data_IF_644473155347
#
_entry.id   IF_644473155347
#
_cell.length_a   1.000
_cell.length_b   1.000
_cell.length_c   1.000
_cell.angle_alpha   90.00
_cell.angle_beta   90.00
_cell.angle_gamma   90.00
#
_symmetry.space_group_name_H-M   'P 1'
#
loop_
_entity.id
_entity.type
_entity.pdbx_description
1 polymer ?
#
# COMPACT_ATOMS: atom_id res chain seq x y z
N UNK A 1 -7.87 2.93 -26.49
CA UNK A 1 -7.92 2.81 -25.23
C UNK A 1 -9.06 3.40 -24.37
N UNK A 2 -9.80 3.26 -23.49
CA UNK A 2 -10.29 3.95 -22.39
C UNK A 2 -9.18 4.63 -21.78
N UNK A 3 -9.24 5.74 -21.36
CA UNK A 3 -8.57 7.26 -20.63
C UNK A 3 -8.83 6.58 -19.36
N UNK A 4 -8.43 6.04 -18.39
CA UNK A 4 -8.42 6.48 -17.01
C UNK A 4 -8.08 7.58 -16.22
N UNK A 5 -8.73 7.90 -15.30
CA UNK A 5 -7.96 8.97 -14.32
C UNK A 5 -6.50 8.52 -13.73
N UNK A 6 -5.45 9.29 -14.12
CA UNK A 6 -4.20 9.20 -12.86
C UNK A 6 -4.46 10.28 -11.76
N UNK A 7 -4.88 9.75 -10.53
CA UNK A 7 -4.85 10.07 -9.53
C UNK A 7 -3.25 10.87 -8.84
N UNK A 8 -3.27 12.01 -8.24
CA UNK A 8 -2.48 12.39 -7.72
C UNK A 8 -2.68 12.96 -6.09
N UNK A 9 -3.15 11.87 -5.75
CA UNK A 9 -3.65 12.31 -4.12
C UNK A 9 -2.56 12.82 -3.62
N UNK A 10 -2.56 13.68 -2.35
CA UNK A 10 -1.23 13.93 -1.73
C UNK A 10 -1.78 13.36 -0.07
N UNK A 11 -2.75 13.36 0.39
CA UNK A 11 -3.22 13.02 1.69
C UNK A 11 -4.25 11.65 1.75
N UNK A 12 -4.97 11.80 2.91
CA UNK A 12 -6.02 11.06 2.89
C UNK A 12 -7.42 11.71 2.40
N UNK A 13 -8.05 13.21 2.35
CA UNK A 13 -9.15 13.91 2.34
C UNK A 13 -9.16 13.79 0.68
N UNK A 14 -7.55 13.57 -0.18
CA UNK A 14 -7.97 13.69 -1.26
C UNK A 14 -8.54 12.52 -1.93
N UNK A 15 -8.15 11.19 -1.42
CA UNK A 15 -8.22 10.13 -1.53
C UNK A 15 -9.84 10.04 -1.20
N UNK A 16 -10.18 10.38 0.03
CA UNK A 16 -11.71 10.44 0.21
C UNK A 16 -12.81 10.76 -0.52
N UNK A 17 -12.25 11.94 -1.34
CA UNK A 17 -12.51 12.65 -2.46
C UNK A 17 -12.69 11.79 -3.59
N UNK A 18 -11.60 11.33 -3.90
CA UNK A 18 -11.58 10.39 -5.24
C UNK A 18 -12.80 9.27 -5.07
N UNK A 19 -12.59 8.63 -3.97
CA UNK A 19 -13.30 7.59 -3.72
C UNK A 19 -14.55 7.59 -4.08
N UNK A 20 -15.13 8.86 -3.34
CA UNK A 20 -16.85 9.38 -3.63
C UNK A 20 -16.91 9.53 -5.31
N UNK A 21 -16.27 10.43 -5.78
CA UNK A 21 -16.33 11.22 -7.22
C UNK A 21 -16.76 10.42 -8.25
N UNK A 22 -15.50 9.01 -8.19
CA UNK A 22 -14.94 8.10 -9.30
C UNK A 22 -15.92 6.78 -8.47
N UNK A 23 -16.81 6.73 -7.46
CA UNK A 23 -17.71 5.81 -6.83
C UNK A 23 -17.43 4.35 -6.85
N UNK A 24 -16.25 4.26 -6.11
CA UNK A 24 -15.20 3.51 -5.68
C UNK A 24 -15.93 2.51 -4.86
N UNK A 25 -16.18 1.38 -4.88
CA UNK A 25 -16.86 0.54 -4.50
C UNK A 25 -15.98 -0.09 -3.20
N UNK A 26 -14.70 -0.71 -3.43
CA UNK A 26 -13.72 -1.71 -2.87
C UNK A 26 -12.60 -1.21 -2.98
N UNK A 27 -11.80 -0.50 -1.91
CA UNK A 27 -10.24 -0.62 -2.12
C UNK A 27 -9.40 -1.54 -1.62
N UNK A 28 -8.57 -1.65 -2.39
CA UNK A 28 -7.52 -2.98 -2.49
C UNK A 28 -6.35 -2.19 -1.46
N UNK A 29 -5.98 -2.82 -0.38
CA UNK A 29 -4.78 -2.57 0.29
C UNK A 29 -3.81 -3.53 0.08
N UNK A 30 -2.65 -3.10 -0.83
CA UNK A 30 -1.45 -3.78 -1.26
C UNK A 30 -0.11 -4.06 -0.55
N UNK A 31 0.37 -4.58 -0.21
CA UNK A 31 2.02 -5.01 0.32
C UNK A 31 2.56 -5.95 -0.38
N UNK A 32 4.13 -6.05 0.07
CA UNK A 32 4.76 -6.85 -0.12
C UNK A 32 5.43 -7.97 0.02
N UNK A 33 5.73 -9.14 0.40
CA UNK A 33 6.52 -10.14 1.45
C UNK A 33 7.94 -9.78 0.86
N UNK A 34 8.86 -10.66 1.51
CA UNK A 34 10.41 -10.37 1.37
C UNK A 34 10.73 -11.26 0.21
N UNK A 35 9.89 -12.10 -0.27
CA UNK A 35 9.83 -12.70 -1.74
C UNK A 35 9.94 -11.79 -2.61
N UNK A 36 9.14 -10.82 -2.86
CA UNK A 36 8.82 -10.49 -3.49
C UNK A 36 7.05 -10.47 -3.98
N UNK A 37 6.61 -11.25 -3.26
CA UNK A 37 5.13 -11.65 -3.81
C UNK A 37 4.42 -10.39 -2.80
N UNK A 38 3.04 -9.94 -4.55
CA UNK A 38 2.08 -8.96 -4.19
C UNK A 38 1.46 -9.43 -3.12
N UNK A 39 0.84 -8.99 -1.78
CA UNK A 39 -0.48 -9.15 -1.08
C UNK A 39 -1.52 -8.31 -1.19
N UNK A 40 -2.43 -8.67 -0.52
CA UNK A 40 -3.69 -7.97 -0.42
C UNK A 40 -4.95 -8.25 0.30
N UNK A 41 -5.81 -7.13 1.01
CA UNK A 41 -7.05 -7.37 1.01
C UNK A 41 -7.97 -6.22 0.76
N UNK A 42 -9.41 -6.50 1.05
CA UNK A 42 -10.17 -5.32 0.75
C UNK A 42 -10.64 -4.42 1.29
N UNK A 43 -10.52 -2.94 1.80
CA UNK A 43 -11.70 -2.24 2.47
C UNK A 43 -12.69 -1.63 1.76
N UNK A 44 -13.74 -1.50 2.58
CA UNK A 44 -14.99 -1.06 2.29
C UNK A 44 -14.73 1.02 2.29
N UNK A 45 -15.17 1.79 1.42
CA UNK A 45 -14.90 3.61 1.09
C UNK A 45 -15.31 3.81 2.78
N UNK A 46 -16.54 3.17 3.50
CA UNK A 46 -16.50 3.63 4.64
C UNK A 46 -15.69 3.38 6.01
N UNK A 47 -14.34 2.62 5.93
CA UNK A 47 -13.44 2.23 6.40
C UNK A 47 -12.15 3.45 5.95
N UNK A 48 -11.91 3.50 5.23
CA UNK A 48 -10.56 4.43 4.89
C UNK A 48 -10.12 5.42 5.97
N UNK A 49 -11.07 6.61 6.38
CA UNK A 49 -10.62 7.47 7.69
C UNK A 49 -10.06 6.90 8.67
N UNK A 50 -10.51 5.67 9.27
CA UNK A 50 -9.92 4.92 10.18
C UNK A 50 -8.67 4.36 9.84
N UNK A 51 -8.93 3.39 8.77
CA UNK A 51 -7.79 3.30 7.94
C UNK A 51 -6.25 3.84 7.89
N UNK A 52 -6.35 5.19 7.33
CA UNK A 52 -5.64 6.61 7.58
C UNK A 52 -5.13 6.60 8.83
N UNK A 53 -5.79 6.33 10.15
CA UNK A 53 -5.22 7.06 11.33
C UNK A 53 -4.82 6.09 12.39
N UNK A 54 -5.48 4.96 12.36
CA UNK A 54 -4.99 3.89 13.06
C UNK A 54 -4.49 2.54 12.41
N UNK A 55 -4.77 2.67 11.06
CA UNK A 55 -4.24 1.40 10.03
C UNK A 55 -5.48 0.13 10.01
N UNK A 56 -4.97 -0.57 9.26
CA UNK A 56 -6.03 -2.03 9.38
C UNK A 56 -5.25 -3.25 9.70
N UNK A 57 -5.50 -4.08 10.69
CA UNK A 57 -5.42 -5.14 10.97
C UNK A 57 -5.49 -5.98 9.86
N UNK A 58 -4.11 -7.53 10.46
CA UNK A 58 -4.19 -8.25 8.87
C UNK A 58 -3.60 -9.17 9.67
N UNK A 59 -3.71 -11.04 9.58
CA UNK A 59 -3.30 -11.87 10.20
C UNK A 59 -1.58 -11.66 9.56
N UNK A 60 -0.61 -11.75 10.34
CA UNK A 60 0.89 -11.41 9.86
C UNK A 60 1.35 -12.71 8.99
N UNK A 61 0.45 -14.27 9.63
CA UNK A 61 0.69 -15.47 9.02
C UNK A 61 0.79 -15.43 7.42
N UNK A 62 0.13 -14.24 6.58
CA UNK A 62 0.25 -14.10 5.40
C UNK A 62 1.48 -13.88 4.85
N UNK A 63 2.41 -13.28 5.68
CA UNK A 63 3.60 -13.07 5.21
C UNK A 63 4.60 -13.95 5.36
N UNK A 64 5.33 -14.64 3.75
CA UNK A 64 6.09 -15.51 3.94
C UNK A 64 7.72 -15.03 4.09
N UNK A 65 8.77 -15.56 4.83
CA UNK A 65 9.91 -15.13 5.55
C UNK A 65 9.93 -14.13 6.83
N UNK A 66 8.91 -14.56 7.57
CA UNK A 66 8.91 -14.14 8.75
C UNK A 66 9.31 -15.50 9.50
N UNK A 67 9.89 -15.32 10.79
CA UNK A 67 9.86 -16.20 12.04
C UNK A 67 8.47 -16.39 12.04
N UNK A 68 7.97 -17.99 12.39
CA UNK A 68 6.66 -18.65 12.27
C UNK A 68 6.20 -19.20 13.65
N UNK A 69 6.94 -18.37 14.96
CA UNK A 69 7.05 -18.70 16.06
C UNK A 69 6.09 -17.68 16.60
N UNK A 70 5.41 -16.37 16.43
CA UNK A 70 4.41 -15.96 16.69
C UNK A 70 3.64 -15.19 15.45
N UNK A 71 2.36 -15.42 15.25
CA UNK A 71 1.32 -15.57 13.99
C UNK A 71 0.38 -13.93 15.20
N UNK A 72 1.55 -12.77 14.96
CA UNK A 72 1.52 -11.37 15.42
C UNK A 72 0.26 -10.96 14.30
N UNK A 73 -0.65 -10.59 14.81
CA UNK A 73 -1.70 -9.49 13.83
C UNK A 73 -0.63 -8.39 13.74
N UNK A 74 -0.76 -7.89 12.42
CA UNK A 74 -0.31 -7.28 11.65
C UNK A 74 -0.76 -5.84 10.99
N UNK A 75 -0.54 -4.67 11.67
CA UNK A 75 -1.23 -3.30 11.05
C UNK A 75 -0.80 -3.25 9.76
N UNK A 76 -1.63 -2.35 8.61
CA UNK A 76 -1.56 -2.00 7.31
C UNK A 76 -1.75 -0.27 7.32
N UNK A 77 -0.92 0.08 6.88
CA UNK A 77 -1.43 1.76 7.07
C UNK A 77 -0.76 2.41 5.53
N UNK A 78 -1.99 2.86 4.90
CA UNK A 78 -2.49 2.60 3.20
C UNK A 78 -1.32 4.21 2.96
N UNK A 79 -0.77 4.34 1.73
CA UNK A 79 -0.21 5.72 1.64
C UNK A 79 -0.73 6.09 0.43
N UNK A 80 -1.76 7.22 0.98
CA UNK A 80 -2.30 8.31 0.04
C UNK A 80 -1.75 8.61 -1.32
N UNK A 81 -0.42 8.60 -1.70
CA UNK A 81 0.31 8.77 -2.62
C UNK A 81 0.28 8.07 -3.74
N UNK A 82 0.08 6.48 -2.85
CA UNK A 82 0.19 5.63 -4.41
C UNK A 82 -1.50 4.99 -4.51
N UNK A 83 -2.70 5.49 -4.61
CA UNK A 83 -3.91 5.40 -5.18
C UNK A 83 -4.29 5.35 -6.32
N UNK A 84 -4.77 4.33 -7.01
CA UNK A 84 -4.79 4.15 -8.39
C UNK A 84 -5.96 3.13 -8.81
N UNK A 85 -7.16 3.31 -9.69
CA UNK A 85 -8.03 2.47 -10.46
C UNK A 85 -7.23 1.23 -10.94
N UNK A 86 -8.16 0.28 -10.16
CA UNK A 86 -7.55 -1.24 -10.67
C UNK A 86 -8.17 -1.36 -12.09
N UNK A 87 -7.35 -1.17 -13.41
CA UNK A 87 -8.19 -0.86 -15.11
C UNK A 87 -8.29 -1.68 -15.47
N UNK A 88 -7.64 -3.37 -15.12
CA UNK A 88 -7.67 -4.40 -15.83
C UNK A 88 -9.11 -5.50 -15.15
N UNK A 89 -9.82 -5.02 -14.10
CA UNK A 89 -11.35 -5.11 -14.20
C UNK A 89 -11.79 -4.21 -14.29
N UNK A 90 -12.45 -4.56 -15.39
CA UNK A 90 -14.61 -4.09 -16.22
C UNK A 90 -14.77 -4.45 -15.27
N UNK A 91 -15.76 -4.06 -14.08
CA UNK A 91 -16.86 -4.18 -13.09
C UNK A 91 -17.30 -3.20 -13.11
N UNK A 92 -18.83 -3.30 -12.94
CA UNK A 92 -19.57 -2.21 -12.73
C UNK A 92 -19.58 -1.19 -11.48
N UNK A 93 -18.96 -2.07 -10.78
CA UNK A 93 -18.21 -1.89 -9.49
C UNK A 93 -16.85 -1.35 -9.86
N UNK A 94 -16.60 -0.13 -9.68
CA UNK A 94 -14.89 0.40 -9.61
C UNK A 94 -14.50 -0.09 -8.70
N UNK A 95 -12.89 -0.65 -8.64
CA UNK A 95 -11.70 -0.75 -7.81
C UNK A 95 -11.13 0.33 -7.86
N UNK A 96 -10.18 0.35 -6.60
CA UNK A 96 -9.32 1.14 -6.60
C UNK A 96 -8.29 0.28 -5.23
N UNK A 97 -6.53 1.10 -5.51
CA UNK A 97 -5.51 0.13 -4.67
C UNK A 97 -4.85 1.51 -4.21
N UNK A 98 -4.08 1.31 -3.05
CA UNK A 98 -3.25 1.92 -1.98
C UNK A 98 -2.20 0.58 -1.60
N UNK A 99 -0.78 1.09 -1.67
CA UNK A 99 0.07 0.56 -1.55
C UNK A 99 0.01 0.73 0.38
N UNK A 100 0.73 -0.07 1.23
CA UNK A 100 0.60 0.16 2.46
C UNK A 100 2.13 -0.13 2.87
N UNK A 101 2.15 0.66 4.06
CA UNK A 101 3.87 0.01 4.65
C UNK A 101 2.78 -0.32 6.17
N UNK A 102 3.98 -1.66 6.37
CA UNK A 102 3.67 -2.10 7.43
C UNK A 102 3.85 -2.08 8.73
N UNK A 103 3.39 -2.20 10.01
CA UNK A 103 3.59 -2.08 11.18
C UNK A 103 3.69 -2.91 11.86
N UNK A 104 4.45 -2.87 13.01
CA UNK A 104 4.19 -4.07 13.95
C UNK A 104 3.21 -3.65 15.26
N UNK A 105 2.66 -4.56 15.91
CA UNK A 105 1.02 -3.63 16.87
C UNK A 105 1.44 -2.62 17.79
N UNK A 106 2.79 -2.82 17.74
CA UNK A 106 3.32 -1.59 18.98
C UNK A 106 3.61 -0.21 17.92
N UNK A 107 2.92 -0.22 16.96
CA UNK A 107 3.27 0.76 15.90
C UNK A 107 4.39 1.39 15.40
N UNK A 108 5.48 -0.01 15.74
CA UNK A 108 6.93 0.11 15.40
C UNK A 108 6.81 -0.14 13.47
N UNK A 109 7.84 0.46 12.80
CA UNK A 109 7.79 -0.05 11.02
C UNK A 109 8.11 -1.65 10.93
N UNK A 110 7.43 -2.55 10.62
CA UNK A 110 7.87 -3.86 10.22
C UNK A 110 9.16 -4.34 9.91
N UNK A 111 10.14 -4.88 9.85
CA UNK A 111 11.70 -4.83 9.76
C UNK A 111 11.19 -5.58 8.14
N UNK A 112 10.41 -6.35 8.29
CA UNK A 112 10.21 -7.29 6.89
C UNK A 112 9.83 -6.70 6.06
N UNK A 113 8.97 -5.58 6.00
CA UNK A 113 8.24 -4.68 4.86
C UNK A 113 10.00 -4.63 4.17
N UNK A 114 9.74 -4.78 2.87
CA UNK A 114 10.36 -4.48 1.44
C UNK A 114 10.64 -3.15 1.19
N UNK A 115 9.31 -2.91 1.57
CA UNK A 115 8.90 -0.87 1.03
C UNK A 115 9.67 0.22 2.27
N UNK A 116 9.76 -0.69 3.84
CA UNK A 116 10.48 0.29 4.29
C UNK A 116 11.76 -0.26 4.43
N UNK A 117 12.23 -1.17 4.02
CA UNK A 117 13.44 -1.46 3.52
C UNK A 117 13.95 -0.51 2.87
N UNK A 118 13.55 0.01 1.39
CA UNK A 118 13.96 1.04 0.46
C UNK A 118 13.61 2.55 0.98
N UNK A 119 12.75 2.30 1.70
CA UNK A 119 12.65 3.68 2.39
C UNK A 119 13.65 4.40 3.03
N UNK A 120 13.87 3.46 4.14
CA UNK A 120 15.91 3.42 5.09
C UNK A 120 16.59 3.89 3.99
N UNK A 121 16.57 2.78 3.45
CA UNK A 121 18.16 3.53 2.38
C UNK A 121 17.88 4.41 1.70
N UNK A 122 16.81 4.72 0.80
CA UNK A 122 16.70 6.45 0.32
C UNK A 122 16.70 7.06 1.28
N UNK A 123 16.70 7.24 2.79
CA UNK A 123 17.05 8.36 3.64
C UNK A 123 18.03 8.53 3.92
N UNK A 124 19.41 7.56 3.91
CA UNK A 124 20.49 6.99 4.10
C UNK A 124 21.45 7.72 3.35
N UNK A 125 20.85 8.19 1.87
CA UNK A 125 21.53 7.84 1.11
C UNK A 125 21.14 9.56 0.48
N UNK A 126 20.20 10.26 0.87
CA UNK A 126 19.79 11.01 0.51
C UNK A 126 20.57 12.38 2.10
N UNK A 127 20.79 11.66 3.25
CA UNK A 127 21.54 12.20 4.47
C UNK A 127 23.04 12.35 4.26
N UNK A 128 23.63 11.52 2.89
CA UNK A 128 24.78 12.03 2.17
C UNK A 128 24.97 12.92 1.31
N UNK A 129 23.54 13.62 0.67
CA UNK A 129 23.61 14.38 -0.16
C UNK A 129 23.16 14.01 -1.69
N UNK A 130 22.89 12.54 -1.64
CA UNK A 130 22.81 11.68 -3.39
C UNK A 130 21.34 11.77 -3.42
N UNK A 131 20.77 11.43 -4.47
CA UNK A 131 19.51 11.63 -4.99
C UNK A 131 19.79 9.65 -6.03
N UNK A 132 18.65 9.23 -5.85
CA UNK A 132 18.39 7.88 -6.39
C UNK A 132 17.46 7.90 -7.54
N UNK A 133 18.31 6.90 -8.71
CA UNK A 133 16.95 6.90 -9.70
C UNK A 133 17.21 5.92 -10.47
N UNK A 134 16.01 5.33 -10.63
CA UNK A 134 16.16 3.77 -10.96
C UNK A 134 15.38 3.50 -12.49
N UNK A 135 16.03 3.22 -13.80
CA UNK A 135 14.95 2.56 -14.78
C UNK A 135 14.98 0.97 -15.16
N UNK A 136 13.83 0.53 -14.55
CA UNK A 136 13.18 -0.88 -14.89
C UNK A 136 13.48 -1.31 -16.03
N UNK A 137 14.17 -2.39 -16.66
CA UNK A 137 14.00 -3.01 -17.85
C UNK A 137 13.03 -4.82 -18.06
N UNK A 138 11.66 -4.83 -18.00
CA UNK A 138 11.58 -6.18 -17.57
C UNK A 138 11.04 -6.56 -18.85
N UNK A 139 12.29 -7.90 -18.79
CA UNK A 139 11.89 -8.95 -19.50
C UNK A 139 10.92 -9.75 -19.19
N UNK A 140 10.12 -10.46 -20.14
CA UNK A 140 8.63 -11.65 -19.35
C UNK A 140 8.78 -12.62 -20.59
#
# INVERSE_FOLDING_TARGET
MPEFPIFNCKNSDDVVKAVREHKIELVQFWFVDVLGTLKSFQVLPGELEAAFEEGMGFDGSSLEGFCRIEESDMIAIPDPATFQLVTWRQTAAPIARMFCDILEPNGTPFAGDSRHCLKRNLQAAASKGYSFYVGPELEF
#
